data_IF_170053148286
#
_entry.id   IF_170053148286
#
_cell.length_a   1.000
_cell.length_b   1.000
_cell.length_c   1.000
_cell.angle_alpha   90.00
_cell.angle_beta   90.00
_cell.angle_gamma   90.00
#
_symmetry.space_group_name_H-M   'P 1'
#
loop_
_entity.id
_entity.type
_entity.pdbx_description
1 polymer ?
#
# COMPACT_ATOMS: atom_id res chain seq x y z
N UNK A 1 -96.33 -12.31 -36.13
CA UNK A 1 -96.03 -12.43 -34.63
C UNK A 1 -94.94 -13.12 -34.49
N UNK A 2 -93.73 -12.91 -33.70
CA UNK A 2 -93.82 -11.70 -32.35
C UNK A 2 -94.13 -12.71 -31.47
N UNK A 3 -92.69 -13.16 -31.07
CA UNK A 3 -92.74 -13.56 -29.66
C UNK A 3 -90.90 -14.96 -30.17
N UNK A 4 -90.10 -14.33 -29.27
CA UNK A 4 -89.47 -13.71 -28.07
C UNK A 4 -88.94 -14.50 -27.07
N UNK A 5 -87.13 -14.46 -27.63
CA UNK A 5 -86.26 -15.19 -27.03
C UNK A 5 -86.29 -15.03 -25.66
N UNK A 6 -86.47 -15.77 -24.77
CA UNK A 6 -85.85 -15.38 -22.73
C UNK A 6 -84.64 -16.54 -23.05
N UNK A 7 -83.61 -15.41 -22.90
CA UNK A 7 -82.89 -16.46 -22.53
C UNK A 7 -82.05 -15.89 -21.15
N UNK A 8 -82.21 -16.79 -20.09
CA UNK A 8 -82.39 -16.62 -18.40
C UNK A 8 -80.94 -16.19 -18.23
N UNK A 9 -80.46 -15.14 -17.54
CA UNK A 9 -79.07 -15.37 -16.91
C UNK A 9 -78.08 -16.41 -16.04
N UNK A 10 -77.24 -17.22 -16.13
CA UNK A 10 -76.77 -17.62 -15.14
C UNK A 10 -74.91 -17.40 -15.20
N UNK A 11 -75.09 -16.48 -13.94
CA UNK A 11 -73.72 -15.61 -13.61
C UNK A 11 -72.75 -16.72 -13.50
N UNK A 12 -71.51 -15.95 -13.87
CA UNK A 12 -70.34 -16.79 -13.82
C UNK A 12 -69.77 -16.41 -12.60
N UNK A 13 -69.40 -17.31 -11.98
CA UNK A 13 -68.88 -17.07 -10.42
C UNK A 13 -67.62 -17.52 -10.95
N UNK A 14 -66.21 -16.62 -11.30
CA UNK A 14 -65.06 -17.28 -11.36
C UNK A 14 -64.46 -16.38 -10.11
N UNK A 15 -63.76 -17.16 -9.35
CA UNK A 15 -63.18 -17.09 -8.61
C UNK A 15 -61.77 -16.36 -8.34
N UNK A 16 -61.55 -14.77 -8.49
CA UNK A 16 -60.70 -14.46 -8.70
C UNK A 16 -59.40 -14.70 -7.53
N UNK A 17 -58.04 -15.61 -8.08
CA UNK A 17 -57.60 -15.75 -7.05
C UNK A 17 -56.53 -14.30 -6.75
N UNK A 18 -56.55 -13.45 -5.99
CA UNK A 18 -56.25 -12.53 -5.49
C UNK A 18 -54.51 -13.18 -4.89
N UNK A 19 -53.87 -13.10 -5.97
CA UNK A 19 -52.40 -13.35 -5.21
C UNK A 19 -51.89 -11.72 -4.65
N UNK A 20 -51.83 -11.58 -3.57
CA UNK A 20 -51.16 -10.62 -2.75
C UNK A 20 -49.61 -10.44 -2.93
N UNK A 21 -49.18 -10.30 -4.13
CA UNK A 21 -47.95 -9.87 -4.27
C UNK A 21 -47.23 -8.29 -3.80
N UNK A 22 -47.10 -8.71 -2.47
CA UNK A 22 -45.38 -7.19 -2.43
C UNK A 22 -45.86 -7.32 -1.04
N UNK A 23 -44.70 -8.36 -0.01
CA UNK A 23 -43.61 -8.03 0.79
C UNK A 23 -42.56 -7.01 0.07
N UNK A 24 -42.53 -6.12 -0.33
CA UNK A 24 -41.53 -5.37 -0.48
C UNK A 24 -40.61 -5.18 1.06
N UNK A 25 -39.83 -6.05 1.54
CA UNK A 25 -38.96 -5.92 2.66
C UNK A 25 -38.10 -4.76 1.58
N UNK A 26 -37.84 -3.68 2.13
CA UNK A 26 -36.68 -2.73 1.90
C UNK A 26 -35.64 -3.87 1.97
N UNK A 27 -35.34 -3.78 0.63
CA UNK A 27 -33.72 -4.39 0.59
C UNK A 27 -32.88 -3.23 1.31
N UNK A 28 -32.07 -4.14 2.32
CA UNK A 28 -31.53 -3.62 3.14
C UNK A 28 -30.29 -2.18 2.23
N UNK A 29 -30.45 -1.03 2.51
CA UNK A 29 -29.36 0.07 1.91
C UNK A 29 -28.24 -1.11 1.92
N UNK A 30 -27.63 -0.84 0.57
CA UNK A 30 -26.19 -1.94 0.16
C UNK A 30 -25.12 -1.29 0.90
N UNK A 31 -24.48 -2.09 1.65
CA UNK A 31 -23.47 -1.35 2.40
C UNK A 31 -22.32 -0.34 1.61
N UNK A 32 -21.91 0.06 2.69
CA UNK A 32 -20.91 1.35 1.82
C UNK A 32 -20.47 0.28 1.88
N UNK A 33 -19.12 1.27 1.27
CA UNK A 33 -17.67 0.35 0.18
C UNK A 33 -16.57 -0.07 1.22
N UNK A 34 -16.30 -1.12 1.41
CA UNK A 34 -14.99 -1.24 2.39
C UNK A 34 -13.84 -0.61 1.80
N UNK A 35 -12.73 0.96 2.17
CA UNK A 35 -11.79 1.52 1.82
C UNK A 35 -10.90 1.23 3.33
N UNK A 36 -9.66 1.03 2.73
CA UNK A 36 -8.76 1.44 3.38
C UNK A 36 -8.36 2.48 4.40
N UNK A 37 -7.96 2.68 5.63
CA UNK A 37 -7.70 4.06 5.74
C UNK A 37 -6.51 4.76 4.75
N UNK A 38 -6.64 5.77 4.66
CA UNK A 38 -5.57 6.45 3.53
C UNK A 38 -4.20 6.28 4.70
N UNK A 39 -4.15 6.88 5.64
CA UNK A 39 -3.08 6.88 6.36
C UNK A 39 -2.27 5.40 6.58
N UNK A 40 -3.13 3.81 6.26
CA UNK A 40 -2.46 2.47 6.44
C UNK A 40 -2.19 1.84 5.10
N UNK A 41 -2.53 2.65 4.16
CA UNK A 41 -2.11 2.11 2.73
C UNK A 41 -1.06 2.33 2.33
N UNK A 42 -0.06 1.21 2.24
CA UNK A 42 1.58 1.07 1.61
C UNK A 42 1.29 1.63 0.47
N UNK A 43 0.55 0.48 -0.67
CA UNK A 43 0.94 0.94 -2.24
C UNK A 43 -0.63 0.47 -2.81
N UNK A 44 -0.84 0.44 -3.96
CA UNK A 44 -1.63 0.72 -4.34
C UNK A 44 -1.31 0.43 -6.01
N UNK A 45 -1.94 -0.84 -6.86
CA UNK A 45 -1.53 -1.75 -7.77
C UNK A 45 -2.97 -1.43 -8.12
N UNK A 46 -2.54 -1.20 -9.65
CA UNK A 46 -3.66 -0.87 -10.79
C UNK A 46 -3.36 -1.79 -12.27
N UNK A 47 -4.19 -2.61 -12.46
CA UNK A 47 -3.83 -3.37 -13.74
C UNK A 47 -5.00 -3.40 -14.89
N UNK A 48 -4.98 -3.43 -15.61
CA UNK A 48 -6.15 -2.72 -16.81
C UNK A 48 -5.00 -3.85 -18.17
N UNK A 49 -5.55 -4.41 -19.25
CA UNK A 49 -5.30 -5.09 -20.35
C UNK A 49 -3.85 -5.60 -20.31
N UNK A 50 -3.61 -6.15 -19.34
CA UNK A 50 -2.34 -6.99 -18.85
C UNK A 50 -1.03 -5.80 -18.51
N UNK A 51 -1.42 -4.75 -18.51
CA UNK A 51 -0.67 -3.49 -17.76
C UNK A 51 -0.56 -3.34 -16.49
N UNK A 52 0.25 -3.67 -15.68
CA UNK A 52 0.25 -2.89 -14.15
C UNK A 52 0.88 -1.66 -13.65
N UNK A 53 0.53 -0.68 -13.36
CA UNK A 53 0.79 0.30 -12.49
C UNK A 53 0.72 0.05 -10.97
N UNK A 54 2.17 0.63 -10.10
CA UNK A 54 1.76 0.80 -8.94
C UNK A 54 2.27 2.60 -8.52
N UNK A 55 0.81 2.71 -8.06
CA UNK A 55 0.81 4.02 -7.23
C UNK A 55 1.14 4.15 -5.91
N UNK A 56 2.32 4.78 -5.11
CA UNK A 56 2.28 4.92 -3.78
C UNK A 56 3.03 6.07 -3.03
N UNK A 57 2.48 7.17 -3.80
CA UNK A 57 2.57 8.48 -3.32
C UNK A 57 1.29 8.53 -2.78
N UNK A 58 1.46 9.41 -1.35
CA UNK A 58 0.36 9.64 -0.69
C UNK A 58 -1.00 10.97 -1.30
N UNK A 59 0.02 11.56 -2.48
CA UNK A 59 -1.54 12.56 -3.09
C UNK A 59 -2.01 12.05 -4.23
N UNK A 60 -1.84 11.03 -4.96
CA UNK A 60 -2.07 9.84 -5.75
C UNK A 60 -3.32 8.81 -5.30
N UNK A 61 -2.85 8.66 -3.59
CA UNK A 61 -3.42 7.34 -2.97
C UNK A 61 -4.53 8.14 -2.45
N UNK A 62 -4.47 9.67 -1.61
CA UNK A 62 -5.62 10.01 -1.30
C UNK A 62 -6.58 10.58 -2.54
N UNK A 63 -5.90 11.11 -3.52
CA UNK A 63 -7.15 11.55 -4.32
C UNK A 63 -7.95 10.09 -5.00
N UNK A 64 -7.44 8.96 -5.37
CA UNK A 64 -7.92 8.01 -5.37
C UNK A 64 -8.79 7.42 -4.69
N UNK A 65 -8.79 7.39 -3.12
CA UNK A 65 -9.13 7.13 -2.32
C UNK A 65 -10.52 8.02 -1.59
N UNK A 66 -10.06 9.41 -2.10
CA UNK A 66 -11.22 10.24 -1.90
C UNK A 66 -12.23 10.21 -3.18
N UNK A 67 -11.79 10.07 -3.96
CA UNK A 67 -12.84 9.45 -5.24
C UNK A 67 -13.68 8.55 -5.04
N UNK A 68 -13.35 7.58 -4.80
CA UNK A 68 -13.81 6.34 -4.40
C UNK A 68 -14.82 6.11 -2.80
N UNK A 69 -14.13 7.39 -2.02
CA UNK A 69 -15.11 7.22 -1.10
C UNK A 69 -16.51 8.08 -1.44
N UNK A 70 -16.82 8.82 -2.35
CA UNK A 70 -17.87 9.45 -2.74
C UNK A 70 -18.94 8.28 -4.03
N UNK A 71 -18.49 6.79 -3.77
CA UNK A 71 -19.02 6.41 -5.03
C UNK A 71 -20.35 6.03 -3.93
N UNK A 72 -21.66 5.99 -4.98
CA UNK A 72 -22.87 5.47 -4.53
C UNK A 72 -23.47 4.28 -4.57
N UNK A 73 -23.57 3.16 -3.57
CA UNK A 73 -24.09 2.03 -3.97
C UNK A 73 -25.59 1.32 -4.37
N UNK A 74 -25.71 0.93 -5.67
CA UNK A 74 -26.54 0.89 -6.33
C UNK A 74 -27.50 -0.48 -6.15
N UNK A 75 -27.56 -0.81 -4.75
CA UNK A 75 -28.27 -2.14 -4.46
C UNK A 75 -28.23 -2.81 -4.78
N UNK A 76 -27.34 -3.20 -5.97
CA UNK A 76 -27.10 -4.86 -6.45
C UNK A 76 -25.48 -5.83 -5.54
N UNK A 77 -25.80 -6.97 -5.54
CA UNK A 77 -25.21 -7.66 -4.87
C UNK A 77 -23.99 -8.47 -5.56
N UNK A 78 -22.57 -8.48 -5.60
CA UNK A 78 -21.29 -8.67 -5.17
C UNK A 78 -21.12 -10.14 -5.22
N UNK A 79 -20.90 -11.11 -5.77
CA UNK A 79 -21.45 -12.68 -5.05
C UNK A 79 -20.12 -13.57 -6.24
N UNK A 80 -19.26 -12.69 -6.16
CA UNK A 80 -18.52 -13.14 -7.09
C UNK A 80 -16.89 -12.97 -6.85
N UNK A 81 -15.61 -13.41 -7.50
CA UNK A 81 -13.83 -13.09 -7.02
C UNK A 81 -13.83 -11.72 -7.63
N UNK A 82 -14.85 -11.98 -8.62
CA UNK A 82 -14.25 -11.01 -10.40
C UNK A 82 -15.59 -10.79 -11.01
N UNK A 83 -15.59 -9.15 -11.69
CA UNK A 83 -16.78 -9.07 -12.76
C UNK A 83 -16.97 -9.83 -13.71
N UNK A 84 -18.58 -9.96 -13.68
CA UNK A 84 -18.84 -10.97 -15.34
C UNK A 84 -18.44 -10.08 -16.47
N UNK A 85 -18.28 -8.73 -16.44
CA UNK A 85 -17.96 -7.82 -17.54
C UNK A 85 -16.33 -8.51 -18.21
N UNK A 86 -16.01 -8.82 -19.04
CA UNK A 86 -14.64 -9.25 -19.84
C UNK A 86 -13.81 -8.18 -19.61
N UNK A 87 -13.99 -6.77 -20.12
CA UNK A 87 -13.11 -5.59 -19.89
C UNK A 87 -13.26 -4.93 -18.05
N UNK A 88 -11.97 -4.85 -17.66
CA UNK A 88 -12.40 -4.23 -16.05
C UNK A 88 -10.71 -3.94 -15.85
N UNK A 89 -10.93 -3.05 -15.17
CA UNK A 89 -9.34 -2.28 -14.55
C UNK A 89 -9.56 -3.17 -13.11
N UNK A 90 -8.58 -3.92 -12.04
CA UNK A 90 -8.51 -4.11 -10.98
C UNK A 90 -7.65 -2.88 -9.85
N UNK A 91 -7.88 -2.97 -9.02
CA UNK A 91 -7.57 -1.71 -7.95
C UNK A 91 -7.47 -2.67 -6.45
N UNK A 92 -6.32 -2.52 -6.38
CA UNK A 92 -5.45 -3.18 -5.25
C UNK A 92 -5.36 -2.52 -4.27
N UNK A 93 -5.25 -2.43 -3.11
CA UNK A 93 -4.91 -1.51 -2.08
C UNK A 93 -4.28 -2.42 -0.83
N UNK A 94 -3.06 -2.50 -0.62
CA UNK A 94 -2.54 -3.18 0.44
C UNK A 94 -2.06 -2.27 1.62
N UNK A 95 -2.45 -2.66 2.78
CA UNK A 95 -2.08 -1.79 3.93
C UNK A 95 -0.93 -2.50 4.35
N UNK A 96 -0.69 -1.46 5.96
CA UNK A 96 0.40 -1.42 6.72
C UNK A 96 0.49 -3.00 7.37
N UNK A 97 -0.26 -3.82 7.69
CA UNK A 97 -0.49 -4.91 7.91
C UNK A 97 -1.00 -6.36 7.09
N UNK A 98 -0.54 -5.66 5.81
CA UNK A 98 -0.64 -6.41 4.17
C UNK A 98 -1.54 -7.21 3.82
N UNK A 99 -2.93 -6.11 4.51
CA UNK A 99 -4.58 -6.88 4.35
C UNK A 99 -4.33 -6.41 2.60
N UNK A 100 -5.29 -6.99 1.47
CA UNK A 100 -5.80 -6.64 0.19
C UNK A 100 -7.05 -6.64 0.31
N UNK A 101 -7.37 -4.82 0.12
CA UNK A 101 -8.55 -4.49 -0.38
C UNK A 101 -8.52 -4.55 -2.04
N UNK A 102 -9.47 -5.24 -2.75
CA UNK A 102 -9.70 -5.23 -4.06
C UNK A 102 -11.34 -4.75 -4.43
N UNK A 103 -10.66 -3.71 -5.34
CA UNK A 103 -12.01 -3.44 -6.46
C UNK A 103 -11.89 -3.51 -7.51
N UNK A 104 -12.66 -3.33 -8.67
CA UNK A 104 -13.13 -3.72 -10.00
C UNK A 104 -13.88 -2.59 -10.52
N UNK A 105 -13.26 -1.72 -11.76
CA UNK A 105 -13.68 -0.63 -12.18
C UNK A 105 -13.94 -1.27 -13.31
N UNK A 106 -15.40 -1.37 -14.49
CA UNK A 106 -16.21 -1.40 -15.43
C UNK A 106 -17.14 -0.97 -16.24
N UNK A 107 -17.21 -0.35 -17.26
CA UNK A 107 -18.12 -0.05 -18.03
C UNK A 107 -19.32 -1.46 -18.67
N UNK A 108 -20.80 -1.01 -18.52
CA UNK A 108 -21.94 -1.69 -18.57
C UNK A 108 -22.55 -0.96 -19.75
N UNK A 109 -23.08 -1.14 -20.22
CA UNK A 109 -24.56 -0.62 -21.18
C UNK A 109 -24.09 1.04 -20.76
N UNK A 110 -22.91 1.28 -21.18
CA UNK A 110 -22.45 2.88 -21.15
C UNK A 110 -22.45 3.45 -20.01
N UNK A 111 -22.56 2.66 -18.71
CA UNK A 111 -22.77 2.90 -17.35
C UNK A 111 -21.29 2.53 -16.55
N UNK A 112 -20.63 3.33 -16.26
CA UNK A 112 -19.52 2.90 -15.11
C UNK A 112 -19.96 2.36 -13.73
N UNK A 113 -19.08 1.48 -13.45
CA UNK A 113 -19.52 0.71 -12.22
C UNK A 113 -18.33 0.74 -11.52
N UNK A 114 -18.08 -0.01 -9.97
CA UNK A 114 -17.16 -0.44 -8.68
C UNK A 114 -17.44 -1.21 -8.38
N UNK A 115 -17.11 -2.74 -8.48
CA UNK A 115 -17.67 -3.72 -7.78
C UNK A 115 -16.34 -4.13 -6.55
N UNK A 116 -16.88 -4.01 -5.60
CA UNK A 116 -16.41 -5.08 -4.33
C UNK A 116 -16.76 -6.30 -4.16
N UNK A 117 -15.89 -7.41 -4.22
CA UNK A 117 -16.03 -9.25 -3.69
C UNK A 117 -16.94 -9.07 -2.82
N UNK A 118 -18.23 -9.56 -3.18
CA UNK A 118 -19.01 -10.20 -1.98
C UNK A 118 -19.27 -9.08 -1.31
N UNK A 119 -19.14 -7.85 -1.63
CA UNK A 119 -19.60 -6.39 -0.86
C UNK A 119 -20.74 -6.12 -1.33
N UNK A 120 -20.53 -5.70 -2.75
CA UNK A 120 -21.56 -4.42 -3.65
C UNK A 120 -20.75 -4.46 -4.84
N UNK A 121 -21.91 -3.11 -5.81
CA UNK A 121 -21.54 -2.94 -6.72
C UNK A 121 -22.16 -1.49 -6.43
N UNK A 122 -21.52 -0.59 -6.97
CA UNK A 122 -21.12 1.24 -6.83
C UNK A 122 -20.87 1.76 -8.21
N UNK A 123 -21.97 2.98 -7.95
CA UNK A 123 -21.55 3.89 -9.37
C UNK A 123 -20.77 5.01 -8.56
N UNK A 124 -19.98 4.99 -9.62
CA UNK A 124 -18.19 5.64 -9.38
C UNK A 124 -18.57 6.81 -9.28
N UNK A 125 -17.68 7.92 -8.87
CA UNK A 125 -17.66 9.26 -9.00
C UNK A 125 -17.07 9.40 -10.64
N UNK A 126 -17.72 10.55 -10.83
CA UNK A 126 -17.01 10.89 -12.80
C UNK A 126 -15.94 10.87 -12.99
N UNK A 127 -15.07 11.16 -11.88
CA UNK A 127 -13.63 11.34 -11.83
C UNK A 127 -12.66 10.23 -11.74
N UNK A 128 -13.17 9.18 -11.46
CA UNK A 128 -12.81 7.84 -11.55
C UNK A 128 -11.76 7.47 -12.46
N UNK A 129 -12.76 7.11 -13.62
CA UNK A 129 -11.95 6.59 -15.22
C UNK A 129 -10.77 7.61 -15.36
N UNK A 130 -11.35 8.70 -15.69
CA UNK A 130 -10.12 9.90 -16.19
C UNK A 130 -8.77 9.60 -14.99
N UNK A 131 -8.78 9.50 -13.88
CA UNK A 131 -7.97 9.34 -13.10
C UNK A 131 -7.05 7.92 -13.04
N UNK A 132 -8.17 6.92 -13.68
CA UNK A 132 -7.24 5.49 -14.06
C UNK A 132 -6.48 5.97 -15.16
N UNK A 133 -6.92 6.27 -16.21
CA UNK A 133 -6.31 6.66 -17.63
C UNK A 133 -4.76 6.92 -17.23
N UNK A 134 -5.14 8.19 -16.46
CA UNK A 134 -3.85 8.97 -16.35
C UNK A 134 -2.87 8.47 -15.71
N UNK A 135 -3.38 7.80 -14.22
CA UNK A 135 -2.50 6.61 -14.20
C UNK A 135 -1.59 5.41 -14.34
N UNK A 136 -2.52 4.88 -15.45
CA UNK A 136 -2.35 3.88 -16.49
C UNK A 136 -1.24 4.32 -17.52
N UNK A 137 -1.39 5.18 -18.20
CA UNK A 137 -1.20 6.08 -19.34
C UNK A 137 0.63 6.68 -18.78
N UNK A 138 0.52 7.29 -17.83
CA UNK A 138 2.14 7.46 -16.82
C UNK A 138 3.19 7.07 -17.27
N UNK A 139 3.09 6.21 -17.65
CA UNK A 139 3.85 4.75 -17.95
C UNK A 139 5.39 4.28 -18.11
N UNK A 140 6.18 5.97 -17.35
CA UNK A 140 6.95 5.68 -16.41
C UNK A 140 6.72 5.50 -15.16
N UNK A 141 7.74 4.50 -14.61
CA UNK A 141 7.95 4.30 -13.39
C UNK A 141 7.71 5.60 -12.15
N UNK A 142 6.24 5.64 -12.10
CA UNK A 142 6.54 7.36 -10.92
C UNK A 142 7.76 6.48 -9.71
N UNK A 143 8.79 7.53 -9.77
CA UNK A 143 9.49 7.07 -8.68
C UNK A 143 8.59 7.33 -7.41
N UNK A 144 8.25 6.22 -6.75
CA UNK A 144 7.33 6.19 -5.93
C UNK A 144 7.89 6.58 -4.81
N UNK A 145 7.62 8.47 -3.69
CA UNK A 145 7.75 8.33 -2.67
C UNK A 145 7.58 6.89 -1.66
N UNK A 146 8.37 6.26 -1.35
CA UNK A 146 8.98 5.06 -0.72
C UNK A 146 8.13 5.55 1.06
N UNK A 147 7.23 4.80 2.04
CA UNK A 147 6.89 4.54 3.10
C UNK A 147 7.96 5.92 3.83
N UNK A 148 7.79 6.96 4.45
CA UNK A 148 9.18 7.47 5.14
C UNK A 148 9.76 6.02 5.92
N UNK A 149 11.31 6.30 5.74
CA UNK A 149 11.94 5.36 6.38
C UNK A 149 13.57 6.42 7.11
N UNK A 150 13.58 5.74 8.18
CA UNK A 150 15.03 6.09 8.50
C UNK A 150 16.05 5.16 9.16
N UNK A 151 17.27 4.84 8.83
CA UNK A 151 18.25 3.80 8.93
C UNK A 151 19.11 4.64 10.36
N UNK A 152 18.73 3.60 10.93
CA UNK A 152 19.11 4.10 12.25
C UNK A 152 20.08 2.61 13.59
N UNK A 153 21.16 2.87 13.77
CA UNK A 153 21.94 2.09 14.74
C UNK A 153 21.93 0.41 13.54
N UNK A 154 22.62 0.38 12.06
CA UNK A 154 22.10 -0.69 11.30
C UNK A 154 20.74 -1.31 10.80
N UNK A 155 20.10 -0.77 11.52
CA UNK A 155 18.20 -1.17 11.04
C UNK A 155 17.81 -0.47 10.08
N UNK A 156 16.30 -0.88 9.53
CA UNK A 156 15.67 -0.01 8.93
C UNK A 156 14.49 -0.24 9.84
N UNK A 157 13.73 1.06 9.87
CA UNK A 157 12.68 1.43 10.77
C UNK A 157 11.95 2.14 9.58
N UNK A 158 10.61 1.58 9.89
CA UNK A 158 9.49 2.30 8.66
C UNK A 158 8.01 2.90 9.67
N UNK A 159 7.83 3.69 8.97
CA UNK A 159 6.71 5.07 9.77
C UNK A 159 5.43 4.21 9.73
N UNK A 160 4.76 3.85 10.59
CA UNK A 160 3.96 3.37 10.89
C UNK A 160 2.24 3.79 10.57
N UNK A 161 2.40 5.18 10.18
CA UNK A 161 1.24 6.37 11.35
C UNK A 161 1.21 6.69 12.39
N UNK A 162 1.65 5.91 13.23
CA UNK A 162 0.94 6.24 14.63
C UNK A 162 1.67 7.34 15.29
N UNK A 163 1.14 8.57 15.92
CA UNK A 163 1.73 9.58 16.61
C UNK A 163 2.15 9.00 17.88
N UNK A 164 3.03 8.35 19.02
CA UNK A 164 3.44 8.49 20.03
C UNK A 164 2.80 8.76 21.33
N UNK A 165 2.22 8.34 22.41
CA UNK A 165 0.64 8.13 23.12
C UNK A 165 1.58 8.63 24.53
N UNK A 166 3.66 8.37 24.49
CA UNK A 166 4.27 8.65 25.97
C UNK A 166 4.12 10.16 26.08
N UNK A 167 3.41 10.45 27.09
CA UNK A 167 3.99 12.17 27.89
C UNK A 167 5.03 11.67 28.92
N UNK A 168 5.88 12.90 28.87
CA UNK A 168 6.54 13.19 29.60
C UNK A 168 8.78 12.56 29.63
N UNK A 169 8.53 12.90 28.51
CA UNK A 169 9.82 12.19 27.49
C UNK A 169 11.25 12.86 28.37
N UNK A 170 12.03 12.29 28.75
CA UNK A 170 13.72 13.01 28.82
C UNK A 170 13.95 13.81 28.13
N UNK A 171 14.63 14.85 28.34
CA UNK A 171 14.88 16.30 27.02
C UNK A 171 16.14 16.10 26.70
N UNK A 172 16.41 14.79 27.04
CA UNK A 172 17.84 13.78 25.97
C UNK A 172 17.17 13.01 25.07
N UNK A 173 17.89 13.74 23.57
CA UNK A 173 17.96 12.92 22.33
C UNK A 173 18.88 11.36 22.60
N UNK A 174 17.92 10.29 21.69
CA UNK A 174 19.02 9.25 21.83
C UNK A 174 19.94 9.22 20.83
N UNK A 175 19.45 9.76 19.70
CA UNK A 175 20.01 10.42 18.30
C UNK A 175 19.57 11.78 17.58
N UNK A 176 19.74 11.51 16.43
CA UNK A 176 19.07 12.85 15.58
C UNK A 176 19.60 12.30 13.76
N UNK A 177 18.64 12.33 13.03
CA UNK A 177 18.77 12.25 11.77
C UNK A 177 19.23 13.24 11.09
N UNK A 178 20.12 12.97 10.54
CA UNK A 178 21.25 14.18 10.07
C UNK A 178 21.73 14.64 8.63
N UNK A 179 21.08 13.49 8.30
CA UNK A 179 21.31 13.50 6.92
C UNK A 179 19.59 13.00 6.05
N UNK A 180 19.32 13.21 4.47
CA UNK A 180 18.39 12.70 3.68
C UNK A 180 18.34 12.81 2.33
N UNK A 181 17.87 11.52 1.79
CA UNK A 181 17.80 11.16 0.00
C UNK A 181 16.61 11.44 0.07
N UNK A 182 16.37 11.59 -1.04
CA UNK A 182 14.98 11.43 -1.82
C UNK A 182 13.97 10.77 -1.39
N UNK A 183 12.75 11.19 -1.43
CA UNK A 183 11.43 10.65 -1.12
C UNK A 183 11.57 9.27 -1.28
N UNK A 184 12.08 9.26 -2.89
CA UNK A 184 11.85 8.02 -3.59
C UNK A 184 13.57 6.91 -3.26
N UNK A 185 14.13 7.42 -2.45
CA UNK A 185 15.26 6.13 -2.09
C UNK A 185 15.24 5.74 -1.21
N UNK A 186 15.78 4.39 -0.62
CA UNK A 186 16.13 3.46 0.60
C UNK A 186 17.14 4.41 1.05
N UNK A 187 17.19 4.86 2.56
CA UNK A 187 17.96 5.21 3.17
C UNK A 187 19.38 4.07 3.69
N UNK A 188 20.27 4.80 2.90
CA UNK A 188 21.29 3.95 3.09
C UNK A 188 22.79 4.00 4.48
N UNK A 189 22.49 4.49 5.08
CA UNK A 189 23.38 5.44 6.00
C UNK A 189 22.91 5.42 7.60
N UNK A 190 23.26 5.47 8.38
CA UNK A 190 23.01 5.59 9.87
C UNK A 190 22.63 7.15 9.79
N UNK A 191 21.41 7.33 10.73
CA UNK A 191 20.92 8.95 10.97
C UNK A 191 20.23 9.16 9.73
N UNK A 192 20.13 8.85 8.18
CA UNK A 192 19.81 9.00 7.43
C UNK A 192 18.37 8.89 7.19
N UNK A 193 17.51 9.88 6.35
CA UNK A 193 16.18 9.18 6.17
C UNK A 193 15.46 9.63 5.11
N UNK A 194 14.62 9.17 4.20
CA UNK A 194 13.68 10.07 3.07
C UNK A 194 12.58 10.98 3.22
N UNK A 195 12.61 11.48 4.36
CA UNK A 195 11.31 12.46 4.28
C UNK A 195 11.79 13.55 5.37
N UNK A 196 13.38 13.76 5.70
CA UNK A 196 13.76 15.17 6.10
C UNK A 196 14.99 14.94 6.99
N UNK A 197 15.97 15.77 7.43
CA UNK A 197 16.83 15.78 8.77
C UNK A 197 16.56 16.71 9.29
N UNK A 198 17.21 16.64 10.48
CA UNK A 198 17.23 17.58 11.68
C UNK A 198 16.23 17.15 12.80
N UNK A 199 15.80 15.92 12.70
CA UNK A 199 14.80 15.52 13.62
C UNK A 199 15.48 14.19 14.79
N UNK A 200 15.68 14.86 15.98
CA UNK A 200 15.62 14.38 17.15
C UNK A 200 14.62 12.67 17.08
N UNK A 201 15.58 11.72 17.79
CA UNK A 201 14.45 10.30 18.07
C UNK A 201 14.93 9.88 19.28
N UNK A 202 14.21 9.04 19.75
CA UNK A 202 14.06 8.14 20.65
C UNK A 202 14.15 6.93 20.78
N UNK A 203 14.51 5.54 21.54
CA UNK A 203 13.96 4.53 21.39
C UNK A 203 12.52 4.32 22.14
N UNK A 204 11.90 4.06 21.56
CA UNK A 204 10.12 3.53 21.42
C UNK A 204 10.26 2.40 22.78
N UNK A 205 9.28 2.62 23.68
CA UNK A 205 9.11 2.00 24.23
C UNK A 205 8.65 0.38 24.10
N UNK A 206 8.15 0.38 23.01
CA UNK A 206 7.42 -0.93 22.09
C UNK A 206 9.00 -1.58 21.45
N UNK A 207 9.25 -3.23 21.66
CA UNK A 207 10.58 -3.31 21.24
C UNK A 207 10.39 -3.08 19.50
N UNK A 208 11.79 -2.91 19.33
CA UNK A 208 12.39 -2.81 17.65
C UNK A 208 11.82 -1.60 17.48
N UNK A 209 10.98 -0.52 18.02
CA UNK A 209 10.32 0.99 17.86
C UNK A 209 11.48 1.73 18.17
N UNK A 210 11.44 3.01 17.39
CA UNK A 210 12.14 4.18 17.29
C UNK A 210 11.11 5.39 17.25
N UNK A 211 11.04 6.18 17.63
CA UNK A 211 9.84 7.28 18.04
C UNK A 211 10.76 8.86 17.64
N UNK A 212 10.40 9.33 16.22
CA UNK A 212 10.96 10.49 15.62
C UNK A 212 10.34 12.00 15.99
N UNK A 213 11.07 12.91 16.57
CA UNK A 213 10.41 14.05 16.60
C UNK A 213 10.08 14.35 15.36
N UNK A 214 8.99 14.80 15.10
CA UNK A 214 8.87 15.60 13.49
C UNK A 214 7.85 17.07 13.29
N UNK A 215 7.99 18.17 13.70
CA UNK A 215 7.64 19.23 13.91
C UNK A 215 6.98 19.69 15.34
N UNK A 216 7.47 18.94 15.91
CA UNK A 216 7.15 18.63 17.54
C UNK A 216 6.11 17.64 18.24
N UNK A 217 5.98 16.39 16.96
CA UNK A 217 5.34 15.18 17.37
C UNK A 217 5.89 14.56 17.34
N UNK A 218 5.72 12.78 17.83
CA UNK A 218 6.55 11.85 18.02
C UNK A 218 5.82 11.33 16.88
N UNK A 219 6.61 10.66 15.70
CA UNK A 219 6.01 9.84 14.84
C UNK A 219 6.71 8.36 15.31
N UNK A 220 5.66 7.19 15.40
CA UNK A 220 5.96 5.88 15.68
C UNK A 220 6.82 5.15 14.42
N UNK A 221 7.98 5.16 14.45
CA UNK A 221 8.73 3.74 13.16
C UNK A 221 8.64 2.62 13.97
N UNK A 222 8.53 1.55 12.84
CA UNK A 222 9.04 0.40 13.49
C UNK A 222 9.62 -0.37 12.45
N UNK A 223 10.84 -1.26 12.91
CA UNK A 223 11.55 -2.08 12.70
C UNK A 223 10.58 -3.03 11.61
N UNK A 224 10.71 -2.85 10.52
CA UNK A 224 10.68 -4.12 9.89
C UNK A 224 11.55 -4.48 9.24
N UNK A 225 11.73 -6.53 9.42
CA UNK A 225 12.35 -7.39 8.86
C UNK A 225 12.01 -7.14 7.32
N UNK A 226 12.60 -6.32 6.65
CA UNK A 226 12.49 -6.56 5.23
C UNK A 226 12.92 -8.09 4.65
N UNK A 227 11.38 -8.97 4.41
CA UNK A 227 11.64 -10.07 3.85
C UNK A 227 12.78 -10.86 4.35
N UNK A 228 12.05 -12.05 5.00
CA UNK A 228 13.03 -13.30 5.45
C UNK A 228 14.10 -13.37 4.12
N UNK A 229 13.69 -13.25 2.55
CA UNK A 229 14.48 -13.31 1.70
C UNK A 229 15.51 -12.28 1.26
N UNK A 230 15.47 -10.95 2.02
CA UNK A 230 17.22 -9.84 1.97
C UNK A 230 17.25 -9.50 3.53
N UNK A 231 18.52 -9.14 2.84
CA UNK A 231 19.56 -8.84 3.85
C UNK A 231 20.09 -7.42 3.71
N UNK A 232 20.41 -6.02 4.52
CA UNK A 232 21.15 -5.10 4.14
C UNK A 232 22.39 -4.98 4.84
N UNK A 233 23.19 -4.55 3.47
CA UNK A 233 24.28 -4.44 4.07
C UNK A 233 25.36 -3.44 2.78
N UNK A 234 26.22 -2.32 3.43
CA UNK A 234 26.63 -1.41 2.80
C UNK A 234 26.25 -0.52 1.91
N UNK A 235 24.98 0.08 2.13
CA UNK A 235 24.60 0.53 0.98
C UNK A 235 23.22 0.04 -0.24
N UNK A 236 23.52 -1.36 0.20
CA UNK A 236 22.68 -2.33 -0.81
C UNK A 236 21.61 -3.65 -0.13
N UNK A 237 21.02 -4.02 -0.96
CA UNK A 237 20.03 -5.07 -0.09
C UNK A 237 20.61 -6.06 -1.47
N UNK A 238 20.78 -7.23 -0.32
CA UNK A 238 21.13 -8.64 -1.15
C UNK A 238 20.18 -9.63 -0.53
N UNK A 239 19.81 -10.20 -1.80
CA UNK A 239 18.90 -11.07 -1.46
C UNK A 239 19.61 -12.55 -1.30
N UNK A 240 19.10 -12.94 -0.08
CA UNK A 240 20.11 -14.27 0.55
C UNK A 240 19.57 -15.89 0.34
N UNK A 241 18.93 -16.14 -0.64
CA UNK A 241 18.92 -16.96 -1.58
C UNK A 241 20.41 -16.77 -2.70
N UNK A 242 21.32 -15.60 -2.98
CA UNK A 242 22.30 -15.23 -3.74
C UNK A 242 23.75 -15.41 -2.92
N UNK A 243 23.24 -15.91 -1.66
CA UNK A 243 24.38 -15.50 -0.09
C UNK A 243 24.76 -17.04 0.41
N UNK A 244 26.36 -17.20 0.34
CA UNK A 244 26.61 -18.58 1.40
C UNK A 244 25.76 -18.45 2.91
N UNK A 245 25.67 -19.18 3.44
CA UNK A 245 25.34 -19.63 4.32
C UNK A 245 26.52 -18.98 5.60
N UNK A 246 27.67 -19.08 5.55
CA UNK A 246 28.57 -18.45 6.28
C UNK A 246 28.55 -16.98 6.12
N UNK A 247 28.67 -16.17 4.81
CA UNK A 247 28.03 -14.88 4.48
C UNK A 247 27.07 -13.97 5.37
N UNK A 248 25.60 -15.38 5.57
CA UNK A 248 24.18 -15.02 6.25
C UNK A 248 24.70 -14.85 7.61
N UNK A 249 25.66 -15.79 7.70
CA UNK A 249 25.99 -15.51 9.31
C UNK A 249 27.07 -14.33 10.02
N UNK A 250 27.65 -14.06 8.80
CA UNK A 250 28.40 -12.99 9.32
C UNK A 250 27.56 -11.96 9.04
N UNK A 251 26.49 -11.52 8.45
CA UNK A 251 25.79 -10.62 8.11
C UNK A 251 24.95 -10.20 9.60
N UNK A 252 24.21 -11.49 10.17
CA UNK A 252 23.44 -11.65 11.42
C UNK A 252 24.17 -11.07 12.36
N UNK A 253 25.82 -11.25 12.51
CA UNK A 253 26.99 -10.73 13.20
C UNK A 253 27.14 -9.54 13.16
N UNK A 254 27.54 -8.82 12.05
CA UNK A 254 27.55 -7.85 11.72
C UNK A 254 26.75 -6.48 11.78
N UNK A 255 25.78 -6.89 11.25
CA UNK A 255 24.48 -6.09 11.90
C UNK A 255 23.83 -6.15 13.26
N UNK A 256 24.56 -6.64 14.20
CA UNK A 256 24.67 -7.09 15.50
C UNK A 256 25.55 -6.23 16.56
N UNK A 257 26.39 -5.50 15.56
CA UNK A 257 27.28 -4.79 16.25
C UNK A 257 27.23 -3.26 15.99
N UNK A 258 27.80 -2.36 17.15
CA UNK A 258 27.73 -1.07 17.46
C UNK A 258 27.96 -0.31 16.15
N UNK A 259 27.87 1.14 15.39
CA UNK A 259 28.01 1.36 14.38
C UNK A 259 29.80 1.60 14.56
N UNK A 260 30.62 2.06 15.70
CA UNK A 260 31.86 2.36 15.75
C UNK A 260 32.77 0.34 15.69
N UNK A 261 31.69 -0.62 16.27
CA UNK A 261 32.57 -1.83 15.79
C UNK A 261 32.28 -2.44 14.25
N UNK A 262 30.90 -1.82 13.95
CA UNK A 262 30.72 -2.09 12.17
C UNK A 262 32.15 -1.27 11.40
N UNK A 263 32.37 -0.14 11.93
CA UNK A 263 33.44 0.69 10.87
C UNK A 263 34.84 0.22 11.45
N UNK A 264 34.96 -0.79 11.94
CA UNK A 264 35.96 -1.49 12.79
C UNK A 264 36.41 -2.87 11.84
N UNK A 265 35.91 -3.07 11.20
CA UNK A 265 35.53 -4.60 10.64
C UNK A 265 36.16 -4.07 9.17
N UNK A 266 37.21 -4.92 9.17
CA UNK A 266 38.10 -4.46 7.61
C UNK A 266 37.76 -5.74 6.83
N UNK A 267 37.41 -6.97 7.16
CA UNK A 267 36.84 -8.49 6.40
C UNK A 267 35.39 -8.58 6.31
N UNK A 268 35.37 -8.05 4.50
CA UNK A 268 34.11 -8.41 3.83
C UNK A 268 34.03 -9.67 3.07
N UNK A 269 32.84 -10.35 3.66
CA UNK A 269 32.68 -12.09 2.56
C UNK A 269 32.44 -11.43 1.08
N UNK A 270 33.49 -12.74 0.57
CA UNK A 270 33.55 -12.20 -0.90
C UNK A 270 32.53 -12.39 -1.45
N UNK A 271 31.09 -13.34 -1.07
CA UNK A 271 29.85 -13.16 -1.86
C UNK A 271 29.41 -11.74 -1.93
N UNK A 272 30.09 -10.60 -0.81
CA UNK A 272 29.92 -8.85 -0.84
C UNK A 272 30.52 -8.76 -1.56
N UNK A 273 31.49 -8.59 -2.35
CA UNK A 273 32.49 -7.77 -3.33
C UNK A 273 32.24 -8.40 -4.37
N UNK A 274 31.71 -6.88 -4.97
CA UNK A 274 31.30 -6.73 -6.54
C UNK A 274 32.00 -7.70 -7.91
N UNK A 275 31.96 -8.30 -8.39
CA UNK A 275 32.85 -8.74 -9.81
C UNK A 275 32.67 -7.05 -10.78
N UNK A 276 31.58 -6.35 -10.57
CA UNK A 276 31.83 -5.34 -11.22
C UNK A 276 33.13 -4.43 -11.40
N UNK A 277 34.31 -5.19 -12.45
CA UNK A 277 35.45 -4.20 -12.46
C UNK A 277 35.74 -2.65 -13.01
N UNK A 278 35.97 -2.01 -11.98
CA UNK A 278 36.14 -0.41 -12.12
C UNK A 278 37.58 -0.35 -11.25
N UNK A 279 38.85 -0.54 -11.95
CA UNK A 279 40.00 -0.55 -10.84
C UNK A 279 40.84 0.99 -11.18
N UNK A 280 40.93 1.21 -9.71
CA UNK A 280 41.34 2.15 -9.46
C UNK A 280 42.45 2.36 -8.18
N UNK A 281 42.71 1.44 -7.92
CA UNK A 281 44.38 1.99 -7.52
C UNK A 281 44.65 3.33 -7.63
N UNK A 282 44.90 4.16 -7.18
CA UNK A 282 45.80 5.73 -7.20
C UNK A 282 46.92 5.26 -6.80
N UNK A 283 47.80 5.03 -7.92
CA UNK A 283 49.03 4.95 -7.49
C UNK A 283 49.86 6.35 -7.09
N UNK A 284 50.35 6.19 -5.86
CA UNK A 284 50.84 7.34 -5.30
C UNK A 284 52.01 7.31 -5.86
N UNK A 285 52.13 8.60 -6.90
CA UNK A 285 53.60 8.96 -7.30
C UNK A 285 54.53 9.30 -6.11
N UNK A 286 55.14 8.60 -5.55
CA UNK A 286 56.58 8.80 -4.58
C UNK A 286 57.61 9.59 -5.21
N UNK A 287 57.72 10.64 -5.69
CA UNK A 287 59.00 11.52 -6.11
C UNK A 287 59.90 10.62 -4.78
N UNK A 288 61.11 10.14 -5.57
CA UNK A 288 62.58 10.77 -4.83
C UNK A 288 63.97 10.23 -5.65
N UNK A 289 64.64 11.37 -6.00
CA UNK A 289 65.52 11.74 -6.33
C UNK A 289 66.59 10.52 -6.96
#
# INVERSE_FOLDING_TARGET
MGHGLKKGFIGMIWMVYAAVMSACSPSPASEPAVLPPEESVQTVSIERDGKTTDCGNKEQIGELLFILADMEPTGQQSVQDVPQEDEYTSIHFKDTEDHVYTLFYYEKDSMDYVEQPYQGIYEPAPALGVLLDKLLESGEPVLNDRIPMVMADGAMYYDTGRESTVTGRCGVMDGEITAAVERTEVPSENNQSNFGAGYGYQWGTEEGTLEVCIDGKWMVFKRRYVDESQVYFAGRWWDKSGLSEDTLRWLAWYNGLTGEEQASISSVPADLLDESGISRTEETDAQAN
#
